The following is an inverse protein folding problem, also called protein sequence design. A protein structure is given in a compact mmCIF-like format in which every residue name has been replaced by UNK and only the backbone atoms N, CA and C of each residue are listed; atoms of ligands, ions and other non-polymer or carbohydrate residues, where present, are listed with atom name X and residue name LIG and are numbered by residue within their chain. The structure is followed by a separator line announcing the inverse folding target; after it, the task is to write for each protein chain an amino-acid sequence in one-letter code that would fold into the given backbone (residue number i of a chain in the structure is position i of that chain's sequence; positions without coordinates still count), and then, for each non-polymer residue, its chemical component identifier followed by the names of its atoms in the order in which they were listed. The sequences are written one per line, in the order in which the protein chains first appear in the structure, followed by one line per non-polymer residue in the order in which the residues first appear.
data_IF_677258472289
#
_entry.id   IF_677258472289
#
_cell.length_a   1.000
_cell.length_b   1.000
_cell.length_c   1.000
_cell.angle_alpha   90.00
_cell.angle_beta   90.00
_cell.angle_gamma   90.00
#
_symmetry.space_group_name_H-M   'P 1'
#
loop_
_entity.id
_entity.type
_entity.pdbx_description
1 polymer ?
#
# COMPACT_ATOMS: atom_id res chain seq x y z
N UNK A 1 -4.09 20.04 -35.18
CA UNK A 1 -3.01 20.00 -34.03
C UNK A 1 -3.18 20.36 -32.56
N UNK A 2 -3.77 19.69 -31.93
CA UNK A 2 -4.41 19.47 -30.47
C UNK A 2 -3.36 19.39 -29.35
N UNK A 3 -3.04 19.59 -28.56
CA UNK A 3 -2.54 18.84 -27.80
C UNK A 3 -3.86 18.60 -26.35
N UNK A 4 -3.29 17.22 -25.68
CA UNK A 4 -3.23 16.69 -24.88
C UNK A 4 -2.71 16.45 -23.43
N UNK A 5 -2.75 17.00 -22.62
CA UNK A 5 -1.75 17.08 -21.59
C UNK A 5 -2.50 15.94 -20.75
N UNK A 6 -1.95 14.93 -20.01
CA UNK A 6 -2.03 13.76 -19.20
C UNK A 6 -1.09 14.00 -17.39
N UNK A 7 -1.79 13.71 -16.72
CA UNK A 7 -1.32 14.57 -15.45
C UNK A 7 -1.02 13.88 -14.63
N UNK A 8 0.19 13.14 -14.20
CA UNK A 8 0.21 11.77 -13.32
C UNK A 8 0.61 10.66 -14.05
N UNK A 9 2.33 10.28 -14.01
CA UNK A 9 2.50 9.13 -14.57
C UNK A 9 2.36 7.78 -13.41
N UNK A 10 1.24 8.15 -13.28
CA UNK A 10 0.57 6.66 -12.45
C UNK A 10 -0.05 5.38 -13.49
N UNK A 11 -0.17 4.61 -12.88
CA UNK A 11 -1.26 3.67 -13.75
C UNK A 11 -1.93 4.30 -14.64
N UNK A 12 -3.05 4.98 -14.30
CA UNK A 12 -4.09 5.70 -14.60
C UNK A 12 -3.11 6.34 -15.94
N UNK A 13 -2.49 7.37 -15.89
CA UNK A 13 -2.24 8.32 -16.71
C UNK A 13 -0.90 7.78 -18.27
N UNK A 14 -0.47 6.62 -17.55
CA UNK A 14 0.74 6.13 -18.21
C UNK A 14 -0.36 5.53 -19.53
N UNK A 15 -1.47 4.17 -18.70
CA UNK A 15 -2.44 4.01 -19.71
C UNK A 15 -2.99 5.02 -20.88
N UNK A 16 -3.44 6.06 -19.96
CA UNK A 16 -4.26 6.94 -21.11
C UNK A 16 -3.20 7.39 -21.93
N UNK A 17 -2.43 7.84 -21.80
CA UNK A 17 -1.02 8.61 -22.56
C UNK A 17 -1.02 7.83 -23.79
N UNK A 18 -1.00 6.39 -23.62
CA UNK A 18 -0.65 5.39 -24.72
C UNK A 18 -1.91 5.28 -25.40
N UNK A 19 -3.53 5.22 -24.48
CA UNK A 19 -4.50 4.98 -25.36
C UNK A 19 -4.57 6.41 -25.98
N UNK A 20 -4.27 7.72 -25.80
CA UNK A 20 -4.66 8.69 -26.46
C UNK A 20 -3.62 8.64 -27.90
N UNK A 21 -2.37 8.14 -27.78
CA UNK A 21 -1.46 8.41 -28.51
C UNK A 21 -1.74 7.24 -29.75
N UNK A 22 -2.40 6.45 -29.33
CA UNK A 22 -2.77 5.39 -30.41
C UNK A 22 -4.26 5.80 -31.08
N UNK A 23 -5.24 6.67 -30.49
CA UNK A 23 -6.29 7.30 -31.01
C UNK A 23 -6.08 8.89 -31.85
N UNK A 24 -5.41 9.31 -31.61
CA UNK A 24 -5.28 11.09 -31.96
C UNK A 24 -3.82 10.51 -33.36
N UNK A 25 -4.34 11.57 -33.79
CA UNK A 25 -3.55 11.85 -35.77
C UNK A 25 -2.46 12.19 -34.84
N UNK A 26 -1.02 11.91 -36.04
CA UNK A 26 0.25 12.02 -35.47
C UNK A 26 0.34 13.27 -35.69
N UNK A 27 -0.32 14.36 -36.12
CA UNK A 27 -0.11 15.64 -36.09
C UNK A 27 -0.60 16.43 -34.37
N UNK A 28 -1.27 15.84 -33.91
CA UNK A 28 -1.72 16.21 -32.29
C UNK A 28 -0.36 15.80 -31.21
N UNK A 29 -0.90 16.04 -30.10
CA UNK A 29 0.56 16.20 -29.21
C UNK A 29 -0.25 15.53 -27.82
N UNK A 30 0.52 14.17 -27.27
CA UNK A 30 0.28 13.99 -26.27
C UNK A 30 1.51 14.02 -24.90
N UNK A 31 1.58 14.61 -23.98
CA UNK A 31 2.25 15.28 -23.14
C UNK A 31 1.59 14.40 -21.12
N UNK A 32 2.55 13.77 -21.32
CA UNK A 32 2.23 12.94 -19.81
C UNK A 32 3.32 14.12 -19.09
N UNK A 33 2.92 14.30 -18.20
CA UNK A 33 3.65 15.14 -16.76
C UNK A 33 3.51 14.46 -15.63
N UNK A 34 4.57 14.50 -14.89
CA UNK A 34 4.47 13.80 -13.20
C UNK A 34 6.00 14.39 -13.19
N UNK A 35 6.13 14.68 -12.03
CA UNK A 35 7.07 14.99 -10.68
C UNK A 35 8.21 14.28 -10.16
N UNK A 36 7.81 12.86 -10.89
CA UNK A 36 9.04 11.64 -10.98
C UNK A 36 9.33 11.65 -12.19
N UNK A 37 10.45 11.06 -12.44
CA UNK A 37 11.16 10.17 -13.70
C UNK A 37 10.76 8.67 -13.97
N UNK A 38 9.87 8.33 -13.02
CA UNK A 38 10.24 6.81 -12.92
C UNK A 38 8.39 6.96 -12.49
N UNK A 39 7.60 5.64 -13.28
CA UNK A 39 6.36 4.76 -13.48
C UNK A 39 7.04 4.02 -12.03
N UNK A 40 6.19 3.63 -10.83
CA UNK A 40 6.74 2.64 -9.82
C UNK A 40 5.47 1.62 -9.70
N UNK A 41 5.38 0.23 -9.98
CA UNK A 41 4.23 -0.43 -9.96
C UNK A 41 3.95 -0.45 -8.34
N UNK A 42 3.36 0.45 -7.99
CA UNK A 42 2.93 0.87 -6.35
C UNK A 42 2.51 -1.06 -5.85
N UNK A 43 1.70 -2.11 -6.85
CA UNK A 43 1.43 -3.45 -6.25
C UNK A 43 3.24 -4.18 -5.66
N UNK A 44 3.58 -3.96 -6.00
CA UNK A 44 5.04 -4.57 -5.43
C UNK A 44 5.67 -4.01 -4.59
N UNK A 45 5.12 -2.99 -3.69
CA UNK A 45 5.58 -2.44 -2.24
C UNK A 45 5.57 -3.74 -1.39
N UNK A 46 4.03 -3.92 -1.28
CA UNK A 46 3.74 -5.48 -0.35
C UNK A 46 5.05 -6.29 0.10
N UNK A 47 5.70 -6.84 -1.26
CA UNK A 47 6.70 -7.83 -2.02
C UNK A 47 7.80 -7.52 -1.12
N UNK A 48 8.42 -6.01 -1.77
CA UNK A 48 9.46 -5.32 -0.90
C UNK A 48 9.35 -5.25 0.30
N UNK A 49 8.41 -4.44 0.97
CA UNK A 49 8.25 -4.87 2.28
C UNK A 49 8.71 -6.30 3.02
N UNK A 50 7.93 -7.15 1.90
CA UNK A 50 8.79 -8.52 2.85
C UNK A 50 10.27 -8.78 2.79
N UNK A 51 10.33 -8.16 1.83
CA UNK A 51 12.27 -8.94 0.98
C UNK A 51 11.98 -9.87 0.49
N UNK A 52 10.92 -10.37 -0.39
CA UNK A 52 10.83 -11.38 -1.46
C UNK A 52 11.35 -10.59 -2.54
N UNK A 53 11.27 -9.40 -3.29
CA UNK A 53 11.29 -8.82 -4.96
C UNK A 53 11.41 -7.38 -4.44
N UNK A 54 12.21 -6.78 -5.01
CA UNK A 54 12.86 -5.54 -5.36
C UNK A 54 11.44 -4.36 -5.70
N UNK A 55 11.58 -3.13 -5.07
CA UNK A 55 11.08 -2.22 -6.30
C UNK A 55 10.89 -1.70 -7.83
N UNK A 56 12.42 -2.30 -7.63
CA UNK A 56 12.94 -1.51 -9.24
C UNK A 56 12.53 -2.43 -10.32
N UNK A 57 12.67 -3.82 -10.08
CA UNK A 57 11.51 -5.15 -10.76
C UNK A 57 10.83 -4.45 -11.79
N UNK A 58 9.62 -3.62 -10.82
CA UNK A 58 8.56 -3.30 -11.25
C UNK A 58 8.30 -1.93 -11.60
N UNK A 59 9.77 -0.98 -11.78
CA UNK A 59 9.64 0.31 -12.04
C UNK A 59 10.27 0.34 -13.14
N UNK A 60 9.92 1.75 -14.27
CA UNK A 60 9.88 2.23 -15.31
C UNK A 60 10.31 3.50 -15.61
N UNK A 61 11.28 4.37 -16.26
CA UNK A 61 11.44 5.40 -16.77
C UNK A 61 10.40 6.08 -17.55
N UNK A 62 9.69 6.96 -17.32
CA UNK A 62 8.53 7.47 -18.11
C UNK A 62 9.18 8.05 -19.13
N UNK A 63 10.17 8.49 -19.19
CA UNK A 63 11.20 8.92 -20.77
C UNK A 63 10.92 7.74 -21.52
N UNK A 64 10.82 6.62 -21.46
CA UNK A 64 10.65 5.37 -22.46
C UNK A 64 9.17 5.57 -23.41
N UNK A 65 8.48 6.42 -23.43
CA UNK A 65 7.23 6.81 -23.67
C UNK A 65 7.59 7.58 -24.90
N UNK A 66 8.63 8.36 -25.07
CA UNK A 66 8.77 9.09 -26.00
C UNK A 66 8.89 8.12 -27.25
N UNK A 67 9.43 7.49 -26.99
CA UNK A 67 9.57 6.26 -28.24
C UNK A 67 8.41 5.72 -28.90
N UNK A 68 7.55 6.09 -28.09
CA UNK A 68 5.98 5.85 -28.76
C UNK A 68 5.29 7.22 -28.68
N UNK A 69 5.88 8.35 -29.47
CA UNK A 69 5.63 9.90 -29.71
C UNK A 69 5.08 10.45 -28.25
N UNK A 70 4.92 10.18 -27.40
CA UNK A 70 4.49 10.62 -26.51
C UNK A 70 5.51 11.74 -25.56
N UNK A 71 5.43 12.96 -25.67
CA UNK A 71 6.14 14.00 -24.72
C UNK A 71 6.20 13.51 -22.92
N UNK A 72 7.40 13.30 -23.00
CA UNK A 72 7.14 13.86 -21.05
C UNK A 72 7.99 14.68 -20.60
N UNK A 73 7.10 15.57 -19.71
CA UNK A 73 7.77 16.23 -19.37
C UNK A 73 7.60 16.16 -17.42
N UNK A 74 8.48 16.16 -16.53
CA UNK A 74 9.01 16.79 -15.56
C UNK A 74 8.71 17.99 -14.88
N UNK A 75 7.94 17.93 -14.29
CA UNK A 75 7.17 19.19 -13.34
C UNK A 75 6.16 18.86 -12.40
N UNK A 76 6.35 19.66 -11.55
CA UNK A 76 5.39 19.58 -10.31
C UNK A 76 3.86 20.23 -11.07
N UNK A 77 2.64 19.31 -10.62
CA UNK A 77 1.38 20.06 -10.78
C UNK A 77 0.55 20.79 -9.80
N UNK A 78 0.65 22.16 -9.38
CA UNK A 78 0.70 23.32 -8.26
C UNK A 78 -0.90 23.47 -8.53
N UNK A 79 -1.19 23.33 -9.91
CA UNK A 79 -2.89 23.80 -9.80
C UNK A 79 -3.52 23.39 -11.01
N UNK A 80 -4.69 23.39 -10.94
CA UNK A 80 -5.62 22.96 -12.42
C UNK A 80 -6.88 24.37 -12.53
N UNK A 81 -7.11 24.72 -13.46
CA UNK A 81 -8.11 26.09 -13.73
C UNK A 81 -9.23 25.29 -14.97
N UNK A 82 -10.10 24.09 -14.39
CA UNK A 82 -10.94 23.50 -15.25
C UNK A 82 -11.45 24.45 -16.60
N UNK A 83 -11.99 25.54 -16.16
CA UNK A 83 -12.78 26.27 -17.07
C UNK A 83 -12.10 26.93 -17.99
N UNK A 84 -10.23 27.46 -17.85
CA UNK A 84 -9.79 27.85 -18.80
C UNK A 84 -8.49 26.73 -19.47
N UNK A 85 -8.78 25.74 -19.00
CA UNK A 85 -8.07 24.54 -19.24
C UNK A 85 -6.29 24.63 -18.98
N UNK A 86 -6.26 25.08 -18.07
CA UNK A 86 -5.06 25.82 -17.68
C UNK A 86 -4.67 25.09 -15.93
N UNK A 87 -3.16 24.85 -16.42
CA UNK A 87 -2.61 23.86 -15.69
C UNK A 87 -1.28 25.15 -15.04
N UNK A 88 -1.18 24.66 -13.77
CA UNK A 88 0.10 25.90 -13.36
C UNK A 88 1.09 24.15 -12.80
N UNK A 89 2.00 24.45 -14.26
CA UNK A 89 3.30 23.42 -14.10
C UNK A 89 4.80 24.22 -13.33
N UNK A 90 5.17 24.12 -12.50
CA UNK A 90 6.26 24.63 -11.69
C UNK A 90 6.11 26.28 -11.67
N UNK A 91 4.97 26.49 -11.22
CA UNK A 91 4.76 28.08 -11.41
C UNK A 91 4.39 28.55 -12.42
N UNK A 92 4.53 27.94 -13.86
CA UNK A 92 4.01 28.07 -14.73
C UNK A 92 2.79 27.87 -15.44
N UNK A 93 1.86 28.81 -16.15
CA UNK A 93 0.75 28.68 -16.65
C UNK A 93 0.85 28.29 -18.00
N UNK A 94 0.20 26.57 -18.18
CA UNK A 94 0.69 25.84 -19.45
C UNK A 94 -0.70 25.57 -19.81
N UNK A 95 -1.36 25.57 -20.82
CA UNK A 95 -2.84 25.70 -22.13
C UNK A 95 -2.61 24.64 -22.48
N UNK A 96 -3.87 23.71 -22.84
CA UNK A 96 -3.89 22.69 -23.64
C UNK A 96 -5.11 22.24 -23.97
N UNK A 97 -5.74 21.69 -25.40
CA UNK A 97 -7.03 21.47 -25.91
C UNK A 97 -7.72 20.72 -24.67
N UNK A 98 -6.93 19.39 -24.32
CA UNK A 98 -7.80 18.78 -23.42
C UNK A 98 -6.85 18.37 -22.39
N UNK A 99 -7.32 18.06 -20.98
CA UNK A 99 -6.75 17.76 -19.99
C UNK A 99 -7.33 16.81 -19.34
N UNK A 100 -6.66 15.46 -18.86
CA UNK A 100 -6.45 14.05 -18.45
C UNK A 100 -6.22 14.31 -16.98
N UNK A 101 -7.12 14.67 -15.84
CA UNK A 101 -6.30 14.03 -14.65
C UNK A 101 -5.94 12.88 -13.99
N UNK A 102 -5.26 12.26 -13.59
CA UNK A 102 -4.15 11.30 -13.30
C UNK A 102 -3.62 11.09 -12.18
N UNK A 103 -3.59 12.39 -11.33
CA UNK A 103 -2.53 12.56 -10.41
C UNK A 103 -2.64 11.59 -9.35
N UNK A 104 -3.57 10.36 -8.99
CA UNK A 104 -3.90 9.28 -8.31
C UNK A 104 -4.35 10.16 -6.71
N UNK A 105 -4.06 9.86 -5.80
CA UNK A 105 -4.48 10.09 -4.23
C UNK A 105 -3.05 10.55 -3.19
N UNK A 106 -3.46 11.88 -2.78
CA UNK A 106 -2.46 12.10 -1.59
C UNK A 106 -2.40 11.51 -0.39
N UNK A 107 -1.50 11.13 0.49
CA UNK A 107 -1.58 10.70 1.88
C UNK A 107 -2.00 11.76 2.64
N UNK A 108 -2.50 11.60 3.37
CA UNK A 108 -3.73 12.59 4.74
C UNK A 108 -2.63 12.15 5.93
N UNK A 109 -1.20 11.68 6.20
CA UNK A 109 -0.91 11.51 7.85
C UNK A 109 -1.73 12.58 8.63
N UNK A 110 -1.46 13.69 8.74
CA UNK A 110 -1.70 14.55 9.78
C UNK A 110 -3.26 14.54 9.64
N UNK A 111 -3.93 13.62 9.40
CA UNK A 111 -5.70 13.53 9.90
C UNK A 111 -5.32 12.97 11.38
N UNK A 112 -4.83 11.95 10.97
CA UNK A 112 -4.14 11.22 12.81
C UNK A 112 -3.08 11.70 13.57
N UNK A 113 -3.67 12.63 14.81
CA UNK A 113 -2.32 12.79 15.10
C UNK A 113 -1.57 11.96 16.04
N UNK A 114 -0.23 12.24 15.78
CA UNK A 114 0.88 11.74 16.37
C UNK A 114 1.82 10.37 15.07
N UNK A 115 0.90 10.44 14.33
CA UNK A 115 1.16 9.02 13.10
C UNK A 115 2.48 9.14 12.76
N UNK A 116 2.93 10.81 12.20
CA UNK A 116 4.45 10.77 11.48
C UNK A 116 5.31 10.33 12.84
N UNK A 117 5.58 10.61 14.09
CA UNK A 117 6.01 11.00 14.96
C UNK A 117 6.57 9.35 15.50
N UNK A 118 5.25 8.52 15.39
CA UNK A 118 5.38 7.08 15.98
C UNK A 118 4.97 5.77 15.27
N UNK A 119 5.11 6.17 13.87
CA UNK A 119 4.55 5.26 12.27
C UNK A 119 5.55 5.51 11.74
N UNK A 120 6.29 4.48 11.16
CA UNK A 120 6.77 4.57 9.99
C UNK A 120 5.51 4.03 8.70
N UNK A 121 5.20 5.20 7.61
CA UNK A 121 4.11 5.01 6.62
C UNK A 121 4.65 4.28 5.45
N UNK A 122 4.72 3.05 5.44
CA UNK A 122 5.29 2.55 4.23
C UNK A 122 4.60 2.55 3.11
N UNK A 123 3.49 3.54 2.48
CA UNK A 123 2.81 3.39 1.80
C UNK A 123 3.13 4.66 0.98
N UNK A 124 4.01 5.98 2.08
CA UNK A 124 4.71 6.69 0.79
C UNK A 124 5.83 6.58 0.18
N UNK A 125 5.76 7.29 -0.74
CA UNK A 125 6.45 6.80 -1.94
C UNK A 125 8.52 6.66 -1.53
N UNK A 126 8.94 7.59 -0.68
CA UNK A 126 9.94 7.26 -0.27
C UNK A 126 10.35 6.49 1.13
N UNK A 127 9.38 6.04 2.06
CA UNK A 127 9.30 5.13 3.19
C UNK A 127 9.26 3.43 2.90
N UNK A 128 9.43 3.00 1.89
CA UNK A 128 9.53 1.56 1.02
C UNK A 128 10.58 0.89 2.14
N UNK A 129 11.92 1.34 2.04
CA UNK A 129 13.17 0.91 2.54
C UNK A 129 12.74 0.90 4.21
N UNK A 130 12.52 2.25 4.50
CA UNK A 130 12.22 1.87 6.23
C UNK A 130 11.17 1.46 6.13
N UNK A 131 10.19 1.33 5.68
CA UNK A 131 9.08 -0.04 6.22
C UNK A 131 9.81 -1.38 5.97
N UNK A 132 10.32 -1.85 5.64
CA UNK A 132 10.74 -2.59 4.90
C UNK A 132 11.95 -3.46 5.98
N UNK A 133 13.18 -1.98 6.52
CA UNK A 133 13.08 -3.14 7.92
C UNK A 133 12.38 -2.41 9.21
N UNK A 134 11.59 -1.69 9.13
CA UNK A 134 10.60 -1.77 10.69
C UNK A 134 9.50 -3.46 10.28
N UNK A 135 9.60 -3.98 9.26
CA UNK A 135 8.82 -5.19 9.03
C UNK A 135 10.36 -6.64 9.18
N UNK A 136 11.37 -6.17 8.98
CA UNK A 136 12.30 -7.44 8.61
C UNK A 136 12.28 -7.25 10.42
N UNK A 137 11.51 -8.93 10.35
CA UNK A 137 12.13 -9.46 12.03
C UNK A 137 13.87 -9.05 12.98
N UNK A 138 13.79 -8.25 14.03
CA UNK A 138 14.94 -8.30 14.40
C UNK A 138 14.43 -8.90 15.67
N UNK A 139 15.63 -9.75 16.40
CA UNK A 139 15.85 -10.36 17.35
C UNK A 139 15.05 -9.96 18.96
N UNK A 140 15.54 -8.16 18.78
CA UNK A 140 15.00 -7.32 19.75
C UNK A 140 14.08 -6.32 19.38
N UNK A 141 13.24 -7.05 18.35
CA UNK A 141 11.84 -5.91 18.32
C UNK A 141 10.75 -6.32 18.87
N UNK A 142 10.38 -5.25 19.70
CA UNK A 142 8.78 -5.44 20.13
C UNK A 142 7.66 -5.99 19.09
N UNK A 143 6.54 -6.36 19.28
CA UNK A 143 5.57 -6.79 18.40
C UNK A 143 5.12 -4.94 17.68
N UNK A 144 5.93 -5.07 16.52
CA UNK A 144 4.93 -4.06 15.19
C UNK A 144 3.56 -3.88 15.41
N UNK A 145 2.74 -3.51 16.00
CA UNK A 145 1.69 -3.13 15.98
C UNK A 145 1.58 -2.69 14.18
N UNK A 146 0.43 -3.43 13.39
CA UNK A 146 0.11 -2.79 11.88
C UNK A 146 -1.30 -2.67 12.31
N UNK A 147 -1.92 -0.94 11.78
CA UNK A 147 -2.72 -0.24 11.97
C UNK A 147 -3.34 0.57 10.86
N UNK A 148 -4.63 0.30 10.77
CA UNK A 148 -4.78 1.09 9.33
C UNK A 148 -6.06 2.16 9.67
N UNK A 149 -5.81 2.95 9.39
CA UNK A 149 -6.47 4.48 9.89
C UNK A 149 -7.55 5.10 8.61
N UNK A 150 -9.05 4.85 9.24
CA UNK A 150 -9.58 5.49 8.05
C UNK A 150 -10.50 4.93 6.43
N UNK A 151 -11.25 4.95 5.92
CA UNK A 151 -11.50 5.22 4.51
C UNK A 151 -12.05 6.51 4.11
N UNK A 152 -11.46 6.25 2.69
CA UNK A 152 -10.77 6.03 1.88
C UNK A 152 -9.07 5.78 2.00
N UNK A 153 -8.46 4.87 1.68
CA UNK A 153 -7.23 4.47 2.01
C UNK A 153 -6.51 3.10 0.32
N UNK A 154 -5.57 3.80 0.19
CA UNK A 154 -4.87 3.37 -1.12
C UNK A 154 -4.72 1.97 -0.92
N UNK A 155 -4.89 0.69 -1.60
CA UNK A 155 -4.96 -0.43 -1.93
C UNK A 155 -5.20 -1.65 -0.76
N UNK A 156 -6.70 -1.59 -1.01
CA UNK A 156 -7.34 -2.23 0.28
C UNK A 156 -6.96 -3.93 0.69
N UNK A 157 -5.93 -4.62 -0.39
CA UNK A 157 -5.92 -5.96 -0.27
C UNK A 157 -4.61 -6.02 0.35
N UNK A 158 -3.65 -4.78 0.13
CA UNK A 158 -2.07 -5.23 0.12
C UNK A 158 -1.83 -5.04 1.80
N UNK A 159 -2.29 -4.28 2.88
CA UNK A 159 -1.75 -4.75 4.15
C UNK A 159 -3.08 -5.74 4.71
N UNK A 160 -3.59 -6.47 4.27
CA UNK A 160 -4.25 -8.23 4.40
C UNK A 160 -3.18 -9.15 3.80
N UNK A 161 -2.58 -8.92 2.58
CA UNK A 161 -1.28 -9.53 2.22
C UNK A 161 -0.43 -9.56 2.85
N UNK A 162 0.06 -8.73 3.46
CA UNK A 162 1.19 -8.02 4.22
C UNK A 162 1.19 -8.98 5.40
N UNK A 163 -0.13 -8.86 6.14
CA UNK A 163 -0.38 -9.28 7.30
C UNK A 163 -0.37 -11.20 7.51
N UNK A 164 -1.14 -11.69 6.68
CA UNK A 164 -1.55 -13.35 6.04
C UNK A 164 0.06 -13.78 5.72
N UNK A 165 0.84 -12.81 4.51
CA UNK A 165 2.49 -13.28 4.28
C UNK A 165 3.15 -13.89 5.69
N UNK A 166 3.67 -12.74 6.49
CA UNK A 166 4.47 -12.31 7.71
C UNK A 166 3.70 -13.67 8.64
N UNK A 167 2.75 -13.89 9.05
CA UNK A 167 2.12 -15.25 9.90
C UNK A 167 2.32 -16.32 9.05
N UNK A 168 2.37 -16.68 8.05
CA UNK A 168 3.14 -17.45 6.82
C UNK A 168 4.25 -17.90 7.57
N UNK A 169 5.18 -16.74 7.50
CA UNK A 169 6.65 -17.10 7.18
C UNK A 169 7.11 -17.46 8.78
N UNK A 170 6.05 -16.32 10.21
CA UNK A 170 6.40 -17.01 10.88
C UNK A 170 6.19 -18.47 11.72
N UNK A 171 5.29 -19.07 10.73
CA UNK A 171 5.05 -20.44 11.07
C UNK A 171 5.96 -21.65 10.09
N UNK A 172 6.67 -21.07 8.79
CA UNK A 172 7.58 -21.69 8.03
C UNK A 172 8.95 -22.04 8.64
N UNK A 173 9.22 -21.49 9.37
CA UNK A 173 10.41 -21.38 10.35
C UNK A 173 10.60 -21.53 11.69
N UNK A 174 8.93 -22.44 12.16
CA UNK A 174 8.83 -22.89 13.48
C UNK A 174 8.74 -24.64 12.88
N UNK A 175 9.43 -24.93 11.89
CA UNK A 175 9.23 -26.19 11.61
C UNK A 175 8.81 -27.18 13.08
N UNK A 176 7.87 -27.89 12.64
CA UNK A 176 7.46 -29.11 13.91
C UNK A 176 8.91 -30.01 13.63
N UNK A 177 10.03 -30.10 14.54
CA UNK A 177 10.57 -30.73 14.56
C UNK A 177 9.93 -32.34 14.87
N UNK A 178 10.52 -33.12 14.11
CA UNK A 178 9.51 -34.31 14.47
C UNK A 178 9.88 -35.23 15.96
N UNK A 179 9.44 -35.40 16.99
CA UNK A 179 9.70 -36.03 17.92
C UNK A 179 10.44 -36.94 17.92
N UNK A 180 11.60 -37.60 17.89
CA UNK A 180 12.55 -39.11 17.80
C UNK A 180 11.99 -40.31 17.82
N UNK A 181 10.22 -40.08 18.49
CA UNK A 181 9.53 -41.38 18.61
C UNK A 181 8.62 -41.05 17.47
N UNK A 182 8.46 -40.62 16.16
CA UNK A 182 7.49 -40.67 15.19
C UNK A 182 7.98 -41.36 14.02
N UNK A 183 7.31 -42.46 13.71
CA UNK A 183 7.73 -43.30 12.53
C UNK A 183 8.03 -42.44 11.61
N UNK A 184 8.94 -42.43 10.69
CA UNK A 184 9.62 -41.95 9.32
C UNK A 184 8.46 -42.42 8.00
N UNK A 185 7.77 -40.67 7.24
CA UNK A 185 6.59 -41.29 6.23
C UNK A 185 7.54 -41.72 5.27
N UNK A 186 6.80 -42.84 4.34
CA UNK A 186 7.72 -43.74 3.18
C UNK A 186 7.52 -43.12 1.83
N UNK A 187 6.97 -41.88 1.66
CA UNK A 187 7.08 -40.85 0.39
C UNK A 187 6.82 -39.07 0.88
N UNK A 188 7.25 -38.82 0.22
CA UNK A 188 7.29 -37.14 -0.07
C UNK A 188 6.12 -36.60 -0.49
N UNK A 189 5.10 -37.56 -1.25
CA UNK A 189 3.85 -37.21 -1.47
C UNK A 189 2.89 -36.99 -0.67
N UNK A 190 2.51 -37.80 0.05
CA UNK A 190 1.56 -37.90 1.44
C UNK A 190 1.14 -36.63 2.37
N UNK A 191 0.50 -35.84 1.59
CA UNK A 191 -0.03 -34.87 2.39
C UNK A 191 -1.14 -35.09 3.57
N UNK A 192 -1.33 -35.97 4.21
CA UNK A 192 -2.05 -36.35 4.90
C UNK A 192 -1.29 -37.12 5.72
N UNK A 193 -0.31 -37.23 5.82
CA UNK A 193 0.93 -37.59 6.91
C UNK A 193 1.68 -36.87 7.72
N UNK A 194 1.69 -35.57 6.85
CA UNK A 194 1.90 -34.18 8.03
C UNK A 194 1.34 -33.78 8.66
N UNK A 195 -0.11 -33.68 8.67
CA UNK A 195 -0.94 -33.27 9.03
C UNK A 195 -1.06 -33.66 10.68
N UNK A 196 -1.26 -35.46 10.48
CA UNK A 196 -1.16 -36.05 11.52
C UNK A 196 0.19 -36.14 12.10
N UNK A 197 1.37 -35.74 11.91
CA UNK A 197 2.66 -35.71 12.61
C UNK A 197 2.80 -34.31 13.62
N UNK A 198 2.08 -33.81 13.21
CA UNK A 198 2.08 -32.59 13.28
C UNK A 198 1.25 -31.93 14.35
N UNK A 199 -0.15 -32.82 15.23
CA UNK A 199 -1.36 -32.64 15.33
C UNK A 199 -1.09 -32.69 17.10
N UNK A 200 -0.40 -33.74 17.74
CA UNK A 200 -0.16 -33.99 18.76
C UNK A 200 0.60 -33.07 20.22
N UNK A 201 2.07 -32.36 19.06
CA UNK A 201 2.59 -31.80 19.40
C UNK A 201 2.14 -29.85 19.44
N UNK A 202 0.92 -29.75 18.73
CA UNK A 202 0.50 -28.38 18.49
C UNK A 202 -0.34 -28.77 19.39
N UNK A 203 -1.25 -29.46 19.58
CA UNK A 203 -2.31 -29.79 20.85
C UNK A 203 -1.73 -30.11 22.37
N UNK A 204 -0.15 -30.68 22.51
CA UNK A 204 0.36 -30.29 24.23
C UNK A 204 0.70 -28.61 23.83
N UNK A 205 0.87 -27.92 22.92
CA UNK A 205 1.13 -26.55 23.51
C UNK A 205 0.22 -25.61 23.42
N UNK A 206 -0.85 -26.13 23.17
CA UNK A 206 -2.01 -25.39 23.42
C UNK A 206 -2.65 -25.52 25.11
N UNK A 207 -2.34 -26.67 25.37
CA UNK A 207 -2.88 -26.99 26.77
C UNK A 207 -1.67 -26.22 27.99
N UNK A 208 -0.62 -25.76 27.24
CA UNK A 208 0.52 -25.18 28.18
C UNK A 208 0.21 -23.65 27.67
N UNK A 209 -0.54 -23.06 26.88
CA UNK A 209 -0.48 -21.78 27.23
C UNK A 209 -2.28 -21.24 27.56
N UNK A 210 -2.92 -22.59 27.77
CA UNK A 210 -4.16 -22.27 28.78
C UNK A 210 -3.71 -22.29 30.25
N UNK A 211 -2.60 -22.79 30.49
CA UNK A 211 -2.22 -23.13 31.96
C UNK A 211 -0.92 -21.97 32.19
N UNK A 212 -1.08 -20.76 31.59
CA UNK A 212 -0.50 -19.35 31.98
C UNK A 212 -1.34 -18.81 33.30
N UNK A 213 -1.25 -18.12 34.15
CA UNK A 213 -2.18 -17.54 34.82
C UNK A 213 -2.53 -16.43 34.59
N UNK A 214 -3.72 -15.98 34.43
CA UNK A 214 -4.63 -14.65 33.79
C UNK A 214 -3.08 -13.60 34.81
N UNK A 215 -2.37 -12.50 34.30
CA UNK A 215 -1.36 -11.67 34.79
C UNK A 215 -2.45 -10.53 34.69
N UNK A 216 -2.79 -9.63 35.96
CA UNK A 216 -3.35 -8.49 36.27
C UNK A 216 -4.60 -8.21 36.03
N UNK A 217 -5.83 -8.14 36.11
CA UNK A 217 -6.85 -7.57 36.12
C UNK A 217 -7.09 -5.81 35.70
N UNK A 218 -7.29 -6.16 34.11
CA UNK A 218 -7.73 -4.75 33.55
C UNK A 218 -8.88 -4.62 34.40
N UNK A 219 -8.77 -3.38 35.17
CA UNK A 219 -10.21 -2.88 36.18
C UNK A 219 -11.40 -2.43 35.05
N UNK A 220 -12.45 -2.90 35.23
CA UNK A 220 -13.60 -2.55 34.07
C UNK A 220 -14.02 -0.91 34.81
N UNK A 221 -13.45 0.11 34.32
CA UNK A 221 -14.28 0.98 34.15
C UNK A 221 -15.80 0.96 33.94
N UNK A 222 -16.87 1.75 34.14
CA UNK A 222 -18.39 1.28 33.70
C UNK A 222 -18.42 1.75 32.53
N UNK A 223 -19.45 1.61 31.48
CA UNK A 223 -19.52 1.94 30.36
C UNK A 223 -20.60 3.15 30.24
N UNK A 224 -19.87 4.28 30.16
CA UNK A 224 -21.19 5.83 29.68
C UNK A 224 -21.75 5.58 28.84
N UNK A 225 -22.85 4.57 28.47
CA UNK A 225 -23.88 4.86 26.91
C UNK A 225 -24.33 6.45 26.72
N UNK A 226 -23.11 6.79 25.85
CA UNK A 226 -23.93 8.39 25.36
C UNK A 226 -23.17 8.37 24.02
N UNK A 227 -23.66 7.82 22.72
CA UNK A 227 -22.67 8.64 21.40
C UNK A 227 -23.77 8.31 20.11
N UNK A 228 -25.22 8.07 20.60
CA UNK A 228 -25.87 8.09 19.44
C UNK A 228 -26.99 9.50 18.93
N UNK A 229 -26.28 10.52 20.18
CA UNK A 229 -26.78 12.02 20.00
C UNK A 229 -26.04 12.46 19.64
N UNK A 230 -24.71 12.35 18.93
CA UNK A 230 -24.07 13.22 18.35
C UNK A 230 -23.38 13.07 16.60
N UNK A 231 -24.36 11.83 16.30
CA UNK A 231 -24.98 12.56 14.41
C UNK A 231 -25.88 12.97 14.18
N UNK A 232 -27.26 13.24 14.89
CA UNK A 232 -28.06 14.15 14.70
C UNK A 232 -27.78 16.07 15.11
N UNK A 233 -26.64 16.03 15.60
CA UNK A 233 -26.28 17.42 15.35
C UNK A 233 -25.39 18.13 14.79
N UNK A 234 -24.65 17.13 13.78
CA UNK A 234 -23.65 17.45 12.86
C UNK A 234 -24.34 17.91 11.26
N UNK A 235 -25.60 17.23 10.90
CA UNK A 235 -26.63 18.01 10.08
C UNK A 235 -27.51 19.30 10.07
N UNK A 236 -27.28 20.00 11.39
CA UNK A 236 -28.03 20.94 11.22
C UNK A 236 -27.36 22.08 11.45
N UNK A 237 -26.22 22.27 11.32
CA UNK A 237 -24.90 23.68 11.44
C UNK A 237 -24.22 23.58 10.15
N UNK A 238 -25.08 24.44 9.15
CA UNK A 238 -24.73 25.15 8.08
C UNK A 238 -25.06 26.75 8.28
N UNK A 239 -23.94 28.17 8.53
CA UNK A 239 -24.60 28.80 8.05
C UNK A 239 -24.61 29.28 6.32
N UNK A 240 -25.13 30.44 5.86
CA UNK A 240 -25.26 30.45 4.61
C UNK A 240 -24.36 30.53 3.74
#
# INVERSE_FOLDING_TARGET
MATALVLGGGFGGVATAIALRELLADSDQVVLVDRRPDFVMGLRKTWHLLGSRSLADGSRQLALLEARGISVRHAEVEGLDPALRRVVLDGKATHADAVVVALGAALAPGAVPGLREAAVIAWEPDAADAGRAAIVPSPSAAQVGRWWFGTPYSCPPAPYELALTRARSRHAGKGCTPSATARPCRSATDWRCRRRACWPSCRARRSRAASRPPSAAISRRPSSRGSAAAWSRWAAARPP
#
